data_IF_598974960345
#
_entry.id   IF_598974960345
#
_cell.length_a   1.000
_cell.length_b   1.000
_cell.length_c   1.000
_cell.angle_alpha   90.00
_cell.angle_beta   90.00
_cell.angle_gamma   90.00
#
_symmetry.space_group_name_H-M   'P 1'
#
loop_
_entity.id
_entity.type
_entity.pdbx_description
1 polymer ?
#
# COMPACT_ATOMS: atom_id res chain seq x y z
N UNK A 1 -23.01 15.43 18.80
CA UNK A 1 -22.47 14.08 19.06
C UNK A 1 -21.34 14.61 18.15
N UNK A 2 -20.57 14.12 18.44
CA UNK A 2 -18.90 14.12 17.34
C UNK A 2 -19.07 12.92 16.87
N UNK A 3 -19.60 12.82 15.64
CA UNK A 3 -19.50 11.37 14.84
C UNK A 3 -18.16 10.94 14.72
N UNK A 4 -18.52 9.49 15.39
CA UNK A 4 -17.39 8.59 15.54
C UNK A 4 -17.23 8.18 14.06
N UNK A 5 -16.37 8.79 13.17
CA UNK A 5 -15.30 8.56 12.21
C UNK A 5 -14.46 7.54 12.25
N UNK A 6 -14.88 6.41 13.16
CA UNK A 6 -14.30 5.47 13.35
C UNK A 6 -13.97 4.47 11.51
N UNK A 7 -12.72 4.54 11.29
CA UNK A 7 -12.40 3.79 9.99
C UNK A 7 -11.67 2.42 10.51
N UNK A 8 -11.79 0.83 9.31
CA UNK A 8 -10.47 0.36 9.79
C UNK A 8 -9.15 0.93 9.99
N UNK A 9 -8.33 0.38 11.00
CA UNK A 9 -6.95 0.85 11.46
C UNK A 9 -5.99 0.51 10.48
N UNK A 10 -4.81 0.99 10.10
CA UNK A 10 -4.10 0.94 9.16
C UNK A 10 -3.14 -0.91 9.67
N UNK A 11 -3.15 -1.58 8.82
CA UNK A 11 -2.86 -3.04 8.88
C UNK A 11 -2.35 -3.12 7.22
N UNK A 12 -1.60 -4.25 7.36
CA UNK A 12 -0.41 -4.73 6.12
C UNK A 12 -1.27 -4.65 4.65
N UNK A 13 -2.26 -4.60 4.63
CA UNK A 13 -3.64 -5.03 3.24
C UNK A 13 -4.49 -4.00 3.08
N UNK A 14 -4.27 -2.63 3.77
CA UNK A 14 -5.58 -1.39 3.60
C UNK A 14 -4.77 -0.17 3.66
N UNK A 15 -3.44 0.12 3.22
CA UNK A 15 -2.66 1.58 2.96
C UNK A 15 -3.93 2.27 2.31
N UNK A 16 -4.28 1.79 1.19
CA UNK A 16 -4.61 3.01 0.30
C UNK A 16 -5.57 3.76 0.65
N UNK A 17 -7.01 2.84 1.50
CA UNK A 17 -8.27 3.16 1.53
C UNK A 17 -7.79 4.08 2.80
N UNK A 18 -6.97 3.32 3.77
CA UNK A 18 -6.27 3.85 5.38
C UNK A 18 -5.84 5.00 5.01
N UNK A 19 -4.92 5.29 4.27
CA UNK A 19 -4.73 7.22 3.63
C UNK A 19 -5.11 8.15 3.27
N UNK A 20 -6.53 7.30 2.43
CA UNK A 20 -7.77 8.47 1.72
C UNK A 20 -8.49 8.97 3.15
N UNK A 21 -8.84 7.99 3.87
CA UNK A 21 -9.55 8.37 4.90
C UNK A 21 -8.92 9.08 6.42
N UNK A 22 -7.41 8.91 6.16
CA UNK A 22 -6.75 9.63 7.20
C UNK A 22 -6.13 11.08 6.77
N UNK A 23 -6.30 11.24 5.41
CA UNK A 23 -6.47 12.40 4.75
C UNK A 23 -7.52 13.45 5.06
N UNK A 24 -8.10 12.58 4.87
CA UNK A 24 -9.66 12.91 4.77
C UNK A 24 -9.74 13.94 7.02
N UNK A 25 -9.37 13.32 7.76
CA UNK A 25 -9.36 13.49 9.06
C UNK A 25 -8.10 14.57 9.20
N UNK A 26 -7.26 14.50 8.66
CA UNK A 26 -6.22 15.67 9.00
C UNK A 26 -6.50 16.94 8.57
N UNK A 27 -7.24 16.57 6.90
CA UNK A 27 -7.38 17.95 6.38
C UNK A 27 -8.54 18.82 7.02
N UNK A 28 -10.02 18.07 7.62
CA UNK A 28 -10.78 18.01 8.37
C UNK A 28 -10.44 19.02 10.01
N UNK A 29 -9.23 18.37 10.31
CA UNK A 29 -8.49 19.06 11.66
C UNK A 29 -7.95 20.46 11.23
N UNK A 30 -7.34 20.40 10.11
CA UNK A 30 -6.59 21.60 10.11
C UNK A 30 -5.11 20.97 10.48
N UNK A 31 -4.72 19.97 10.10
CA UNK A 31 -3.65 19.18 10.64
C UNK A 31 -2.90 18.79 9.28
N UNK A 32 -3.40 18.47 7.82
CA UNK A 32 -2.67 18.05 6.93
C UNK A 32 -1.21 18.75 6.35
N UNK A 33 -1.08 20.42 6.95
CA UNK A 33 -0.24 20.85 6.79
C UNK A 33 1.23 20.79 7.17
N UNK A 34 0.69 19.96 8.65
CA UNK A 34 2.00 19.42 9.12
C UNK A 34 2.60 18.01 8.94
N UNK A 35 1.64 17.27 8.38
CA UNK A 35 2.29 15.96 7.49
C UNK A 35 2.40 16.01 6.51
N UNK A 36 2.33 16.78 5.64
CA UNK A 36 2.98 17.17 4.07
C UNK A 36 3.97 17.81 4.23
N UNK A 37 4.66 18.10 5.71
CA UNK A 37 5.60 18.97 5.78
C UNK A 37 5.58 20.24 5.22
N UNK A 38 4.21 20.97 4.72
CA UNK A 38 4.48 22.10 4.07
C UNK A 38 4.24 23.43 5.01
N UNK A 39 3.93 23.15 6.53
CA UNK A 39 4.23 24.05 7.35
C UNK A 39 5.55 23.68 8.02
N UNK A 40 6.45 24.69 7.61
CA UNK A 40 7.51 24.33 8.70
C UNK A 40 7.40 25.21 10.27
N UNK A 41 8.33 24.68 10.66
CA UNK A 41 8.78 25.32 11.89
C UNK A 41 9.35 26.61 12.30
N UNK A 42 8.11 27.87 12.73
CA UNK A 42 8.68 29.10 12.87
C UNK A 42 9.64 29.86 13.17
N UNK A 43 10.30 30.26 13.14
CA UNK A 43 11.57 31.02 13.23
C UNK A 43 11.37 31.67 14.98
N UNK A 44 12.15 31.21 16.18
CA UNK A 44 12.16 32.20 17.29
C UNK A 44 13.02 30.73 18.50
N UNK A 45 12.79 31.13 19.57
CA UNK A 45 12.94 29.99 20.40
C UNK A 45 12.22 29.03 21.11
N UNK A 46 12.52 28.26 21.31
CA UNK A 46 12.13 27.04 21.73
C UNK A 46 10.19 27.60 22.80
N UNK A 47 10.58 28.73 23.34
CA UNK A 47 9.53 29.33 24.26
C UNK A 47 8.34 30.46 23.37
N UNK A 48 8.64 30.54 22.10
CA UNK A 48 8.11 32.07 21.54
C UNK A 48 6.77 31.20 21.31
N UNK A 49 5.64 31.91 21.06
CA UNK A 49 3.85 31.43 21.62
C UNK A 49 3.94 31.03 19.67
N UNK A 50 4.84 31.30 19.13
CA UNK A 50 4.53 30.24 17.69
C UNK A 50 5.26 29.21 17.56
N UNK A 51 6.16 29.03 17.91
CA UNK A 51 6.99 27.99 18.46
C UNK A 51 6.25 26.73 19.07
N UNK A 52 5.63 27.24 20.13
CA UNK A 52 4.73 26.46 20.93
C UNK A 52 3.56 26.12 20.45
N UNK A 53 2.67 26.99 19.52
CA UNK A 53 1.74 26.65 19.23
C UNK A 53 1.92 25.50 18.18
N UNK A 54 2.72 25.51 17.24
CA UNK A 54 3.37 24.78 15.78
C UNK A 54 3.88 23.03 16.70
N UNK A 55 4.67 23.22 17.45
CA UNK A 55 4.92 22.22 17.94
C UNK A 55 3.49 21.46 19.06
N UNK A 56 2.31 21.93 19.22
CA UNK A 56 1.19 21.84 19.74
C UNK A 56 0.40 20.89 18.76
N UNK A 57 0.77 21.85 17.54
CA UNK A 57 -0.26 20.88 16.49
C UNK A 57 0.77 20.15 15.71
N UNK A 58 1.75 19.38 15.94
CA UNK A 58 3.20 18.52 15.31
C UNK A 58 2.49 17.75 16.34
N UNK A 59 2.05 17.32 17.98
CA UNK A 59 1.90 16.63 18.69
C UNK A 59 0.67 15.78 18.51
N UNK A 60 -0.28 17.42 18.03
CA UNK A 60 -2.02 16.60 17.72
C UNK A 60 -2.08 15.57 16.52
N UNK A 61 -1.37 16.42 15.36
CA UNK A 61 -0.98 15.77 14.17
C UNK A 61 -0.61 13.88 14.47
N UNK A 62 0.64 14.03 15.22
CA UNK A 62 1.22 12.78 15.26
C UNK A 62 -0.30 11.84 16.08
N UNK A 63 -0.67 11.85 17.03
CA UNK A 63 -1.46 11.39 17.89
C UNK A 63 -2.16 10.88 17.14
N UNK A 64 -3.31 11.82 16.14
CA UNK A 64 -4.26 11.26 15.18
C UNK A 64 -3.62 10.30 14.27
N UNK A 65 -2.36 10.43 13.68
CA UNK A 65 -2.07 9.02 13.12
C UNK A 65 -1.71 7.63 14.15
N UNK A 66 -1.14 7.83 14.93
CA UNK A 66 -0.81 7.00 15.87
C UNK A 66 -2.04 6.22 16.41
N UNK A 67 -3.30 7.15 16.83
CA UNK A 67 -4.19 5.83 17.07
C UNK A 67 -4.96 5.48 16.47
N UNK A 68 -4.66 5.72 14.57
CA UNK A 68 -5.48 5.50 13.40
C UNK A 68 -4.56 4.24 13.28
N UNK A 69 -3.48 3.24 13.82
CA UNK A 69 -3.16 2.44 13.62
C UNK A 69 -2.78 1.27 14.38
N UNK A 70 -2.64 -0.18 13.80
CA UNK A 70 -2.65 -1.19 14.49
C UNK A 70 -1.05 -1.64 15.29
N UNK A 71 -1.37 -2.07 16.54
CA UNK A 71 -0.10 -2.37 17.08
C UNK A 71 1.15 -2.74 16.42
N UNK A 72 0.89 -3.89 14.96
CA UNK A 72 1.95 -3.87 14.43
C UNK A 72 2.48 -2.75 13.69
N UNK A 73 2.32 -1.39 13.31
CA UNK A 73 2.68 -0.90 12.69
C UNK A 73 3.03 0.33 13.78
N UNK A 74 3.36 0.42 14.89
CA UNK A 74 3.98 0.80 15.94
C UNK A 74 4.97 1.25 15.63
N UNK A 75 6.21 0.64 14.92
CA UNK A 75 7.70 0.30 14.66
C UNK A 75 7.45 1.56 14.06
N UNK A 76 6.77 2.18 12.63
CA UNK A 76 6.89 3.15 11.78
C UNK A 76 6.38 4.28 12.73
N UNK A 77 5.42 4.11 13.80
CA UNK A 77 5.19 5.75 13.60
C UNK A 77 5.73 6.21 15.15
N UNK A 78 6.97 5.72 14.98
CA UNK A 78 7.87 6.10 16.41
C UNK A 78 8.70 7.91 16.50
N UNK A 79 8.25 8.55 15.35
CA UNK A 79 9.37 9.50 15.27
C UNK A 79 8.50 11.33 16.07
N UNK A 80 8.99 11.87 16.69
CA UNK A 80 7.82 13.00 17.23
C UNK A 80 7.58 13.82 15.62
N UNK A 81 8.41 13.77 15.02
CA UNK A 81 7.80 14.78 13.54
C UNK A 81 6.31 13.50 12.83
N UNK A 82 5.29 14.26 12.61
CA UNK A 82 4.15 13.44 11.44
C UNK A 82 4.97 13.57 10.26
N UNK A 83 5.31 14.31 9.38
CA UNK A 83 5.54 14.61 8.64
C UNK A 83 6.71 13.44 8.35
N UNK A 84 7.92 12.86 8.70
CA UNK A 84 8.60 11.74 9.10
C UNK A 84 7.43 10.58 9.05
N UNK A 85 6.49 10.43 10.01
CA UNK A 85 5.80 9.17 10.12
C UNK A 85 5.09 8.66 9.22
N UNK A 86 4.05 9.82 8.31
CA UNK A 86 3.65 9.61 7.06
C UNK A 86 4.64 8.84 5.95
N UNK A 87 5.57 9.92 5.71
CA UNK A 87 6.57 9.39 4.65
C UNK A 87 7.17 8.10 4.55
N UNK A 88 7.55 7.43 6.19
CA UNK A 88 7.47 6.17 6.31
C UNK A 88 6.45 5.00 6.33
N UNK A 89 5.44 5.61 6.60
CA UNK A 89 4.38 4.64 6.36
C UNK A 89 3.49 4.85 5.21
N UNK A 90 3.79 5.20 4.18
CA UNK A 90 4.04 5.64 2.42
C UNK A 90 4.87 4.56 2.01
N UNK A 91 6.51 4.99 2.67
CA UNK A 91 7.37 4.04 2.00
C UNK A 91 7.09 2.71 2.43
N UNK A 92 7.10 2.29 3.45
CA UNK A 92 6.52 0.85 3.94
C UNK A 92 5.77 -0.02 2.97
N UNK A 93 4.37 0.46 2.87
CA UNK A 93 3.02 0.27 2.12
C UNK A 93 3.59 0.17 0.78
N UNK A 94 4.04 1.03 0.62
CA UNK A 94 4.47 1.43 -1.49
C UNK A 94 5.40 0.24 -1.66
N UNK A 95 6.57 -0.13 -0.96
CA UNK A 95 7.59 -1.35 -1.23
C UNK A 95 6.76 -2.43 -0.62
N UNK A 96 6.28 -2.50 -0.14
CA UNK A 96 5.14 -3.61 0.41
C UNK A 96 4.09 -4.45 -0.53
N UNK A 97 3.60 -3.27 -1.47
CA UNK A 97 2.82 -3.42 -2.47
C UNK A 97 3.37 -3.79 -3.67
N UNK A 98 4.50 -2.96 -3.75
CA UNK A 98 5.60 -3.17 -5.17
C UNK A 98 5.86 -4.83 -4.64
N UNK A 99 6.59 -5.24 -3.50
CA UNK A 99 7.36 -6.68 -3.62
C UNK A 99 6.04 -7.61 -3.71
N UNK A 100 4.53 -7.88 -3.12
CA UNK A 100 3.55 -8.45 -3.69
C UNK A 100 3.50 -8.52 -4.84
N UNK A 101 3.01 -7.42 -5.36
CA UNK A 101 2.78 -7.21 -6.94
C UNK A 101 3.95 -7.83 -7.76
N UNK A 102 5.33 -7.92 -7.87
CA UNK A 102 6.50 -7.98 -8.44
C UNK A 102 6.01 -10.14 -8.26
N UNK A 103 6.27 -10.27 -6.89
CA UNK A 103 6.07 -11.80 -6.24
C UNK A 103 4.88 -12.37 -7.22
N UNK A 104 3.87 -11.84 -7.38
CA UNK A 104 2.59 -12.43 -8.03
C UNK A 104 2.52 -12.27 -9.53
N UNK A 105 3.28 -11.35 -9.77
CA UNK A 105 4.22 -11.44 -11.17
C UNK A 105 4.99 -12.46 -11.78
N UNK A 106 5.72 -12.41 -10.70
CA UNK A 106 7.00 -13.69 -11.39
C UNK A 106 6.45 -15.01 -10.89
N UNK A 107 4.61 -15.26 -9.80
CA UNK A 107 4.41 -16.69 -9.88
C UNK A 107 3.73 -16.87 -11.10
N UNK A 108 2.97 -15.88 -11.70
CA UNK A 108 2.42 -15.95 -12.68
C UNK A 108 3.22 -16.03 -14.05
N UNK A 109 4.36 -15.62 -14.29
CA UNK A 109 5.03 -16.21 -15.37
C UNK A 109 5.76 -17.44 -15.17
N UNK A 110 5.79 -18.51 -14.02
CA UNK A 110 6.33 -19.28 -13.72
C UNK A 110 5.29 -20.40 -13.25
N UNK A 111 4.12 -19.67 -13.91
CA UNK A 111 3.32 -21.08 -14.00
C UNK A 111 3.76 -22.21 -14.92
N UNK A 112 3.50 -23.65 -14.62
CA UNK A 112 3.62 -24.39 -15.52
C UNK A 112 2.47 -25.71 -15.56
N UNK A 113 1.71 -26.09 -16.40
CA UNK A 113 0.79 -26.60 -17.13
C UNK A 113 1.35 -28.41 -16.57
N UNK A 114 0.62 -28.98 -15.53
CA UNK A 114 1.05 -30.38 -14.78
C UNK A 114 0.90 -31.45 -16.07
N UNK A 115 1.34 -32.23 -16.01
CA UNK A 115 1.41 -33.62 -16.81
C UNK A 115 -0.51 -34.27 -17.42
N UNK A 116 -0.76 -34.29 -16.26
CA UNK A 116 -2.00 -35.00 -15.60
C UNK A 116 -3.44 -33.83 -16.04
N UNK A 117 -3.17 -32.36 -16.00
CA UNK A 117 -3.98 -31.07 -16.28
C UNK A 117 -4.18 -31.35 -17.99
N UNK A 118 -5.43 -31.21 -18.15
CA UNK A 118 -5.98 -30.76 -19.37
C UNK A 118 -5.73 -29.75 -19.36
N UNK A 119 -5.48 -29.28 -21.20
CA UNK A 119 -5.25 -27.40 -22.27
C UNK A 119 -6.76 -26.92 -21.45
N UNK A 120 -7.34 -27.39 -21.29
CA UNK A 120 -8.87 -26.35 -21.07
C UNK A 120 -8.56 -25.96 -19.81
N UNK A 121 -8.37 -26.88 -18.71
CA UNK A 121 -7.54 -26.71 -17.48
C UNK A 121 -6.67 -25.54 -16.73
N UNK A 122 -5.78 -25.98 -17.82
CA UNK A 122 -4.55 -24.90 -18.07
C UNK A 122 -4.97 -23.80 -17.77
N UNK A 123 -5.37 -23.66 -19.56
CA UNK A 123 -5.91 -22.18 -19.34
C UNK A 123 -6.99 -21.41 -18.36
N UNK A 124 -7.65 -22.16 -18.20
CA UNK A 124 -8.70 -21.74 -17.17
C UNK A 124 -7.71 -21.47 -15.95
N UNK A 125 -6.42 -22.24 -15.14
CA UNK A 125 -6.04 -21.83 -14.53
C UNK A 125 -4.96 -20.57 -14.16
N UNK A 126 -4.76 -20.28 -15.47
CA UNK A 126 -3.95 -19.13 -15.97
C UNK A 126 -5.02 -17.84 -15.48
N UNK A 127 -5.99 -17.76 -16.45
CA UNK A 127 -6.79 -16.41 -16.42
C UNK A 127 -7.30 -16.43 -15.26
N UNK A 128 -7.55 -17.32 -14.21
CA UNK A 128 -8.05 -17.45 -12.63
C UNK A 128 -6.59 -16.46 -12.10
N UNK A 129 -5.44 -16.91 -12.38
CA UNK A 129 -4.31 -16.17 -12.03
C UNK A 129 -4.73 -14.27 -12.35
N UNK A 130 -4.52 -14.17 -13.56
CA UNK A 130 -4.62 -13.15 -14.18
C UNK A 130 -5.38 -12.50 -13.46
N UNK A 131 -7.02 -12.34 -13.54
CA UNK A 131 -7.74 -12.22 -12.56
C UNK A 131 -7.91 -11.56 -11.34
N UNK A 132 -7.10 -12.81 -10.38
CA UNK A 132 -6.59 -12.02 -9.27
C UNK A 132 -5.48 -11.14 -8.89
N UNK A 133 -4.44 -11.20 -10.05
CA UNK A 133 -3.90 -9.83 -10.33
C UNK A 133 -4.25 -9.09 -10.38
N UNK A 134 -5.58 -8.62 -11.00
CA UNK A 134 -6.13 -7.51 -12.26
C UNK A 134 -6.74 -6.95 -10.41
N UNK A 135 -7.47 -7.59 -9.81
CA UNK A 135 -7.73 -7.10 -8.49
C UNK A 135 -6.93 -6.51 -7.71
N UNK A 136 -5.88 -6.72 -7.86
CA UNK A 136 -4.75 -5.62 -6.82
C UNK A 136 -4.01 -4.80 -7.41
N UNK A 137 -4.63 -4.20 -8.56
CA UNK A 137 -4.26 -3.36 -9.42
C UNK A 137 -2.75 -3.56 -10.10
N UNK A 138 -2.72 -5.05 -10.29
CA UNK A 138 -1.53 -5.51 -11.49
C UNK A 138 -2.34 -5.20 -13.03
N UNK A 139 -1.69 -4.85 -13.67
CA UNK A 139 -2.20 -4.64 -15.23
C UNK A 139 -1.52 -5.96 -15.83
N UNK A 140 -2.64 -6.98 -16.57
CA UNK A 140 -2.10 -7.85 -16.94
C UNK A 140 -2.25 -7.70 -18.64
N UNK A 141 -1.50 -7.32 -19.50
CA UNK A 141 -1.76 -7.83 -20.83
C UNK A 141 -1.89 -9.18 -21.69
N UNK A 142 -2.75 -8.82 -22.59
CA UNK A 142 -2.76 -10.24 -23.62
C UNK A 142 -1.46 -10.73 -23.71
N UNK A 143 -0.53 -10.27 -24.39
CA UNK A 143 0.92 -10.37 -24.52
C UNK A 143 1.69 -11.48 -23.13
N UNK A 144 1.46 -10.85 -22.03
CA UNK A 144 1.37 -11.87 -20.99
C UNK A 144 0.83 -13.19 -20.78
N UNK A 145 -0.57 -12.69 -20.95
CA UNK A 145 -1.33 -14.01 -21.22
C UNK A 145 -0.69 -15.21 -21.96
N UNK A 146 -0.39 -14.69 -23.35
CA UNK A 146 0.21 -15.58 -24.47
C UNK A 146 1.16 -15.85 -23.70
N UNK A 147 2.16 -15.68 -23.70
CA UNK A 147 3.50 -15.87 -22.70
C UNK A 147 3.47 -17.13 -21.59
N UNK A 148 2.33 -16.64 -21.36
CA UNK A 148 2.11 -17.79 -19.49
C UNK A 148 1.90 -18.86 -20.43
N UNK A 149 0.90 -19.11 -21.34
CA UNK A 149 0.19 -19.46 -22.13
C UNK A 149 0.98 -20.70 -22.82
N UNK A 150 1.98 -20.25 -23.61
CA UNK A 150 2.75 -21.24 -23.94
C UNK A 150 4.20 -21.62 -23.47
N UNK A 151 4.97 -20.38 -22.40
CA UNK A 151 5.84 -20.83 -21.51
C UNK A 151 5.60 -21.78 -20.68
N UNK A 152 4.43 -21.77 -20.47
CA UNK A 152 3.93 -22.95 -19.44
C UNK A 152 3.65 -24.68 -19.49
N UNK A 153 3.62 -24.64 -21.07
CA UNK A 153 3.25 -26.28 -21.68
C UNK A 153 4.51 -26.91 -21.36
N UNK A 154 4.74 -28.58 -20.70
CA UNK A 154 5.46 -29.57 -21.62
C UNK A 154 6.17 -29.73 -22.52
N UNK A 155 7.28 -30.03 -22.12
CA UNK A 155 8.22 -30.01 -23.86
C UNK A 155 7.54 -31.04 -24.96
N UNK A 156 6.48 -32.12 -24.23
CA UNK A 156 5.50 -32.67 -25.31
C UNK A 156 4.87 -31.65 -26.25
N UNK A 157 4.59 -30.39 -26.23
CA UNK A 157 4.10 -29.38 -27.22
C UNK A 157 5.09 -28.48 -27.99
N UNK A 158 6.56 -28.68 -27.60
CA UNK A 158 7.38 -27.76 -28.38
C UNK A 158 7.37 -28.15 -29.85
N UNK A 159 6.91 -29.30 -30.72
CA UNK A 159 6.45 -28.80 -32.23
C UNK A 159 5.58 -27.65 -32.29
N UNK A 160 4.73 -27.37 -31.19
CA UNK A 160 3.24 -26.55 -31.69
C UNK A 160 3.43 -25.27 -31.37
N UNK A 161 4.68 -25.10 -30.54
CA UNK A 161 5.00 -23.29 -30.38
C UNK A 161 6.38 -22.85 -30.94
#
# INVERSE_FOLDING_TARGET
>A
MPSDNSFPKLKEDNYYEWRMLMEAILVRKGLIEYVNGMKKMPPGSPNTKAVLAFSRKQAEARAEIVLQVETSQLSHVRDPDPAVIWYNLETVHRARGFATRLMLRRKFHMLKKADDVSMQAWIAQVRRVAFQLQEIDVDISDEDLILVLTLGLPSSYGNFI
#
